data_IF_940170295593
#
_entry.id   IF_940170295593
#
_cell.length_a   1.000
_cell.length_b   1.000
_cell.length_c   1.000
_cell.angle_alpha   90.00
_cell.angle_beta   90.00
_cell.angle_gamma   90.00
#
_symmetry.space_group_name_H-M   'P 1'
#
loop_
_entity.id
_entity.type
_entity.pdbx_description
1 polymer ?
#
# COMPACT_ATOMS: atom_id res chain seq x y z
N UNK A 1 1.51 -12.66 16.42
CA UNK A 1 2.29 -11.86 17.16
C UNK A 1 1.23 -10.57 16.63
N UNK A 2 0.30 -10.69 16.99
CA UNK A 2 -0.54 -9.25 16.62
C UNK A 2 -1.75 -9.14 17.96
N UNK A 3 -0.96 -9.03 18.64
CA UNK A 3 -1.23 -8.60 20.13
C UNK A 3 -2.53 -7.58 20.31
N UNK A 4 -2.66 -6.94 19.30
CA UNK A 4 -3.42 -5.64 19.45
C UNK A 4 -5.21 -6.26 19.92
N UNK A 5 -4.53 -6.22 21.14
CA UNK A 5 -5.95 -5.91 22.06
C UNK A 5 -6.63 -4.59 22.54
N UNK A 6 -7.59 -4.47 23.37
CA UNK A 6 -8.12 -3.08 24.03
C UNK A 6 -6.74 -2.67 24.95
N UNK A 7 -6.14 -2.98 25.90
CA UNK A 7 -5.11 -2.73 26.48
C UNK A 7 -3.88 -2.02 25.37
N UNK A 8 -3.62 -2.61 24.27
CA UNK A 8 -2.85 -1.80 22.81
C UNK A 8 -3.03 -0.72 22.40
N UNK A 9 -4.46 -0.63 22.35
CA UNK A 9 -5.49 0.52 21.74
C UNK A 9 -4.93 1.25 22.70
N UNK A 10 -4.96 0.99 24.07
CA UNK A 10 -5.26 2.34 25.20
C UNK A 10 -3.97 3.16 24.94
N UNK A 11 -2.94 2.00 25.53
CA UNK A 11 -1.46 2.28 24.94
C UNK A 11 -0.85 3.04 23.44
N UNK A 12 -1.69 2.78 22.42
CA UNK A 12 -1.73 3.89 21.35
C UNK A 12 -2.26 5.54 21.35
N UNK A 13 -3.38 4.88 21.96
CA UNK A 13 -4.10 6.22 21.96
C UNK A 13 -3.53 7.15 23.14
N UNK A 14 -2.49 6.67 24.00
CA UNK A 14 -2.45 7.48 24.99
C UNK A 14 -0.47 8.32 24.37
N UNK A 15 -0.09 7.48 23.79
CA UNK A 15 1.02 7.90 23.20
C UNK A 15 0.51 8.94 21.97
N UNK A 16 -0.82 8.59 21.32
CA UNK A 16 -0.84 9.74 20.29
C UNK A 16 -1.39 10.97 20.66
N UNK A 17 -1.95 10.94 22.13
CA UNK A 17 -2.29 11.95 23.06
C UNK A 17 -0.97 12.72 23.29
N UNK A 18 -0.09 12.56 23.25
CA UNK A 18 1.04 12.70 23.66
C UNK A 18 2.05 13.94 22.71
N UNK A 19 1.72 12.93 21.75
CA UNK A 19 3.31 13.34 20.48
C UNK A 19 1.87 14.67 19.73
N UNK A 20 0.46 14.14 19.24
CA UNK A 20 -0.42 15.30 18.52
C UNK A 20 -0.99 16.18 19.60
N UNK A 21 -1.27 15.65 20.75
CA UNK A 21 -1.66 16.63 21.83
C UNK A 21 -3.45 16.25 21.96
N UNK A 22 -4.05 16.34 23.05
CA UNK A 22 -5.42 16.10 23.56
C UNK A 22 -6.73 16.68 22.73
N UNK A 23 -6.21 18.27 22.33
CA UNK A 23 -7.21 18.71 21.26
C UNK A 23 -7.11 18.69 20.02
N UNK A 24 -5.77 18.21 19.40
CA UNK A 24 -5.90 18.18 18.14
C UNK A 24 -6.08 16.64 17.64
N UNK A 25 -6.12 15.78 18.07
CA UNK A 25 -6.86 14.13 17.91
C UNK A 25 -8.00 14.09 17.72
N UNK A 26 -8.90 14.67 18.44
CA UNK A 26 -10.57 14.53 18.40
C UNK A 26 -10.39 15.98 16.70
N UNK A 27 -10.28 16.68 16.63
CA UNK A 27 -10.26 17.58 15.47
C UNK A 27 -10.49 16.83 14.08
N UNK A 28 -8.88 16.35 14.61
CA UNK A 28 -8.39 15.35 13.08
C UNK A 28 -9.39 14.31 13.04
N UNK A 29 -10.40 13.40 13.99
CA UNK A 29 -11.51 12.45 13.86
C UNK A 29 -11.97 12.89 13.69
N UNK A 30 -12.58 14.46 13.50
CA UNK A 30 -13.95 15.18 13.03
C UNK A 30 -13.41 15.39 11.63
N UNK A 31 -12.33 15.20 11.22
CA UNK A 31 -12.06 16.12 9.47
C UNK A 31 -11.90 14.89 8.74
N UNK A 32 -11.44 13.67 9.24
CA UNK A 32 -11.29 12.37 8.59
C UNK A 32 -12.67 11.71 8.86
N UNK A 33 -13.34 11.76 9.57
CA UNK A 33 -15.05 11.41 9.80
C UNK A 33 -15.54 12.09 8.70
N UNK A 34 -15.54 13.12 8.91
CA UNK A 34 -16.27 14.13 7.57
C UNK A 34 -16.10 13.59 5.90
N UNK A 35 -14.54 13.45 5.92
CA UNK A 35 -14.16 12.93 4.73
C UNK A 35 -14.96 11.18 4.10
N UNK A 36 -14.45 10.51 5.41
CA UNK A 36 -14.72 8.69 5.55
C UNK A 36 -16.60 8.67 4.87
N UNK A 37 -16.94 9.89 5.95
CA UNK A 37 -18.71 9.73 5.60
C UNK A 37 -19.43 10.53 4.38
N UNK A 38 -18.61 11.46 3.31
CA UNK A 38 -19.10 11.60 2.05
C UNK A 38 -18.45 10.46 1.18
N UNK A 39 -17.17 10.11 1.32
CA UNK A 39 -16.84 8.60 0.35
C UNK A 39 -17.80 7.27 0.73
N UNK A 40 -17.90 7.64 2.10
CA UNK A 40 -19.15 6.41 2.46
C UNK A 40 -20.87 6.25 1.54
N UNK A 41 -21.26 7.94 1.30
CA UNK A 41 -22.64 8.23 0.96
C UNK A 41 -22.14 8.12 -0.49
N UNK A 42 -21.33 8.24 -0.98
CA UNK A 42 -20.79 8.44 -2.80
C UNK A 42 -20.54 6.90 -2.92
N UNK A 43 -19.96 6.04 -1.95
CA UNK A 43 -20.15 4.43 -2.65
C UNK A 43 -21.34 3.71 -2.30
N UNK A 44 -22.05 4.34 -1.27
CA UNK A 44 -23.51 3.47 -1.27
C UNK A 44 -24.41 4.10 -3.01
N UNK A 45 -24.34 4.99 -3.38
CA UNK A 45 -24.39 5.32 -4.33
C UNK A 45 -23.90 4.71 -5.64
N UNK A 46 -22.75 4.84 -5.82
CA UNK A 46 -22.06 3.55 -6.89
C UNK A 46 -22.22 2.17 -6.37
N UNK A 47 -22.42 1.95 -5.17
CA UNK A 47 -23.07 0.57 -4.75
C UNK A 47 -24.39 0.27 -5.79
N UNK A 48 -25.29 1.21 -5.24
CA UNK A 48 -26.18 1.24 -6.29
C UNK A 48 -26.88 0.99 -7.46
N UNK A 49 -25.64 1.76 -8.33
CA UNK A 49 -26.02 1.89 -9.27
C UNK A 49 -24.86 0.99 -10.37
N UNK A 50 -23.89 0.34 -9.48
CA UNK A 50 -23.43 -0.48 -9.99
C UNK A 50 -24.06 -1.91 -9.73
N UNK A 51 -25.25 -2.23 -8.64
CA UNK A 51 -25.85 -3.11 -8.55
C UNK A 51 -26.65 -3.40 -9.79
N UNK A 52 -27.51 -1.92 -10.13
CA UNK A 52 -28.26 -2.43 -10.68
C UNK A 52 -27.55 -2.61 -12.34
N UNK A 53 -26.62 -2.12 -12.92
CA UNK A 53 -25.65 -2.09 -13.67
C UNK A 53 -24.71 -3.32 -13.83
N UNK A 54 -24.55 -4.29 -12.80
CA UNK A 54 -24.19 -5.34 -12.68
C UNK A 54 -24.94 -6.51 -12.89
N UNK A 55 -26.52 -6.71 -12.51
CA UNK A 55 -27.53 -6.96 -12.90
C UNK A 55 -27.62 -7.51 -14.26
N UNK A 56 -27.51 -5.95 -15.17
CA UNK A 56 -27.57 -6.20 -16.56
C UNK A 56 -26.58 -6.28 -17.60
N UNK A 57 -25.38 -6.36 -16.50
CA UNK A 57 -24.21 -6.92 -17.61
C UNK A 57 -23.93 -8.02 -17.03
N UNK A 58 -24.09 -8.75 -16.15
CA UNK A 58 -23.28 -10.20 -15.56
C UNK A 58 -22.18 -10.25 -15.05
N UNK A 59 -22.11 -8.91 -14.28
CA UNK A 59 -21.01 -8.91 -12.96
C UNK A 59 -20.45 -9.54 -12.29
N UNK A 60 -21.82 -9.78 -11.82
CA UNK A 60 -22.25 -10.06 -10.64
C UNK A 60 -21.33 -11.51 -10.42
N UNK A 61 -21.04 -12.64 -10.79
CA UNK A 61 -20.09 -13.56 -10.84
C UNK A 61 -18.57 -13.50 -11.23
N UNK A 62 -18.11 -11.92 -11.62
CA UNK A 62 -16.79 -11.47 -10.90
C UNK A 62 -17.35 -10.69 -10.19
N UNK A 63 -17.61 -10.12 -9.49
CA UNK A 63 -18.09 -9.45 -7.79
C UNK A 63 -18.33 -11.01 -7.00
N UNK A 64 -18.64 -11.73 -7.13
CA UNK A 64 -18.95 -13.49 -6.18
C UNK A 64 -17.43 -14.49 -6.36
N UNK A 65 -16.93 -14.17 -7.78
CA UNK A 65 -15.46 -14.67 -7.70
C UNK A 65 -14.41 -13.75 -7.12
N UNK A 66 -14.30 -12.39 -6.96
CA UNK A 66 -13.68 -11.76 -6.30
C UNK A 66 -13.66 -11.72 -4.48
N UNK A 67 -15.30 -11.80 -4.51
CA UNK A 67 -15.45 -12.36 -2.97
C UNK A 67 -14.93 -13.33 -2.45
N UNK A 68 -14.97 -14.59 -3.53
CA UNK A 68 -14.49 -15.89 -2.54
C UNK A 68 -13.39 -16.04 -3.10
N UNK A 69 -12.17 -15.02 -4.09
CA UNK A 69 -11.07 -14.95 -3.78
C UNK A 69 -9.92 -13.72 -2.20
N UNK A 70 -11.47 -13.00 -1.89
CA UNK A 70 -10.48 -12.44 -1.13
C UNK A 70 -11.57 -12.21 0.60
N UNK A 71 -12.18 -13.78 0.11
CA UNK A 71 -13.10 -13.81 1.80
C UNK A 71 -11.66 -15.01 2.71
N UNK A 72 -12.07 -14.15 4.09
CA UNK A 72 -11.47 -14.79 4.94
C UNK A 72 -11.30 -16.20 4.92
N UNK A 73 -12.01 -17.29 4.38
CA UNK A 73 -11.71 -18.93 3.47
C UNK A 73 -10.50 -18.77 2.93
N UNK A 74 -10.41 -17.88 1.85
CA UNK A 74 -9.10 -18.20 1.22
C UNK A 74 -7.89 -17.19 1.32
N UNK A 75 -8.21 -16.56 2.40
CA UNK A 75 -7.08 -15.98 3.06
C UNK A 75 -6.23 -16.31 4.15
N UNK A 76 -6.74 -17.89 4.22
CA UNK A 76 -6.19 -18.69 5.30
C UNK A 76 -6.50 -18.56 6.89
N UNK A 77 -7.75 -18.12 6.91
CA UNK A 77 -7.99 -17.91 8.24
C UNK A 77 -8.96 -19.30 8.59
N UNK A 78 -9.19 -20.03 7.95
CA UNK A 78 -9.10 -21.89 8.72
C UNK A 78 -8.06 -22.09 8.74
N UNK A 79 -6.85 -21.77 8.00
CA UNK A 79 -5.44 -22.39 8.75
C UNK A 79 -5.39 -21.53 10.12
N UNK A 80 -5.51 -20.69 10.22
CA UNK A 80 -4.93 -19.44 11.29
C UNK A 80 -5.66 -20.69 12.31
N UNK A 81 -7.16 -20.54 11.76
CA UNK A 81 -8.28 -21.12 13.02
C UNK A 81 -7.27 -22.96 13.32
N UNK A 82 -7.11 -23.46 12.21
CA UNK A 82 -6.22 -24.60 12.92
C UNK A 82 -4.92 -24.96 13.32
N UNK A 83 -4.47 -23.98 13.11
CA UNK A 83 -3.08 -23.87 13.99
C UNK A 83 -3.82 -23.24 14.95
N UNK A 84 -4.34 -22.25 15.76
CA UNK A 84 -4.76 -22.22 17.09
C UNK A 84 -5.38 -23.21 17.68
N UNK A 85 -6.45 -23.95 16.89
CA UNK A 85 -6.78 -25.39 18.13
C UNK A 85 -5.83 -26.15 17.66
N UNK A 86 -4.48 -26.34 17.33
CA UNK A 86 -3.22 -27.15 17.81
C UNK A 86 -2.34 -26.72 18.96
N UNK A 87 -2.28 -25.41 18.94
CA UNK A 87 -1.23 -24.89 19.90
C UNK A 87 -1.97 -24.90 21.44
N UNK A 88 -3.36 -24.82 21.05
CA UNK A 88 -4.36 -24.78 22.41
C UNK A 88 -4.52 -26.51 23.05
N UNK A 89 -3.97 -27.24 21.77
CA UNK A 89 -4.04 -28.64 22.42
C UNK A 89 -2.74 -29.35 22.48
N UNK A 90 -1.86 -28.21 22.25
CA UNK A 90 -0.54 -28.45 22.70
C UNK A 90 -0.10 -28.57 24.40
N UNK A 91 0.28 -29.53 24.52
CA UNK A 91 0.32 -29.84 26.00
C UNK A 91 2.13 -29.44 26.40
N UNK A 92 2.43 -28.35 27.01
CA UNK A 92 3.97 -28.34 27.00
C UNK A 92 4.52 -29.13 28.33
N UNK A 93 3.71 -30.18 28.96
CA UNK A 93 3.97 -30.69 29.95
C UNK A 93 4.02 -32.17 29.46
N UNK A 94 4.09 -32.91 28.45
CA UNK A 94 4.72 -33.86 28.26
C UNK A 94 5.68 -34.11 28.09
N UNK A 95 7.20 -34.63 28.77
CA UNK A 95 8.00 -35.00 28.72
C UNK A 95 8.72 -35.74 26.91
N UNK A 96 9.00 -35.49 25.73
CA UNK A 96 10.03 -35.99 24.99
C UNK A 96 11.22 -35.85 25.09
N UNK A 97 11.60 -37.53 25.64
CA UNK A 97 13.06 -37.57 26.47
C UNK A 97 13.43 -37.90 25.18
N UNK A 98 14.82 -36.73 24.63
CA UNK A 98 15.58 -36.97 23.67
C UNK A 98 15.71 -37.77 22.48
N UNK A 99 16.90 -37.64 21.69
CA UNK A 99 18.57 -36.89 22.24
C UNK A 99 18.55 -35.85 21.42
N UNK A 100 20.44 -35.15 21.85
CA UNK A 100 21.47 -34.74 21.13
C UNK A 100 21.15 -33.15 20.24
N UNK A 101 21.64 -32.29 21.54
CA UNK A 101 22.21 -31.16 20.73
C UNK A 101 22.97 -31.55 19.45
N UNK A 102 22.34 -30.93 18.72
CA UNK A 102 23.53 -31.01 16.94
C UNK A 102 24.47 -29.64 17.49
N UNK A 103 25.55 -29.90 17.39
CA UNK A 103 26.53 -28.55 17.23
C UNK A 103 26.79 -28.24 16.25
N UNK A 104 27.08 -27.25 15.78
CA UNK A 104 27.04 -26.92 14.23
C UNK A 104 28.59 -26.80 14.07
N UNK A 105 28.31 -27.77 13.22
CA UNK A 105 29.90 -27.76 12.45
C UNK A 105 30.42 -26.25 11.40
N UNK A 106 31.93 -25.80 11.53
CA UNK A 106 31.90 -25.01 11.20
C UNK A 106 32.95 -24.61 9.66
N UNK A 107 32.52 -25.99 8.84
CA UNK A 107 33.16 -26.65 7.49
C UNK A 107 31.92 -26.39 6.61
N UNK A 108 31.03 -25.62 6.40
CA UNK A 108 30.15 -25.35 5.22
C UNK A 108 31.10 -24.13 4.26
N UNK A 109 32.07 -24.14 3.49
CA UNK A 109 32.24 -23.57 2.58
C UNK A 109 30.83 -22.48 1.42
N UNK A 110 31.53 -21.55 1.20
CA UNK A 110 30.59 -20.70 0.39
C UNK A 110 30.56 -21.66 -1.11
N UNK A 111 29.04 -21.72 -1.80
CA UNK A 111 29.12 -21.62 -3.15
C UNK A 111 29.15 -20.36 -3.75
N UNK A 112 30.14 -19.43 -3.94
CA UNK A 112 30.19 -18.82 -4.45
C UNK A 112 29.82 -19.57 -6.55
N UNK A 113 28.93 -19.81 -6.71
CA UNK A 113 28.38 -19.26 -8.06
C UNK A 113 26.90 -19.00 -8.03
N UNK A 114 26.82 -17.76 -8.75
CA UNK A 114 25.52 -16.85 -9.51
C UNK A 114 25.86 -16.48 -10.61
N UNK A 115 25.34 -16.48 -11.74
CA UNK A 115 26.42 -15.93 -12.90
C UNK A 115 25.28 -14.96 -12.89
N UNK A 116 25.74 -13.60 -13.10
CA UNK A 116 25.53 -12.51 -13.63
C UNK A 116 23.96 -12.42 -14.44
N UNK A 117 23.02 -11.93 -14.55
CA UNK A 117 22.21 -11.79 -14.78
C UNK A 117 22.77 -10.28 -16.40
N UNK A 118 22.47 -10.44 -17.30
CA UNK A 118 22.65 -9.37 -18.65
C UNK A 118 22.18 -8.45 -18.41
N UNK A 119 22.43 -7.08 -18.80
CA UNK A 119 21.70 -6.06 -18.96
C UNK A 119 20.14 -6.29 -19.84
N UNK A 120 19.29 -5.64 -19.17
CA UNK A 120 17.80 -5.96 -20.32
C UNK A 120 17.91 -5.45 -21.58
N UNK A 121 17.30 -5.65 -22.74
CA UNK A 121 17.85 -5.33 -24.15
C UNK A 121 16.87 -4.08 -24.00
N UNK A 122 16.87 -2.49 -24.13
CA UNK A 122 16.37 -1.83 -24.58
C UNK A 122 15.72 -1.57 -25.26
N UNK A 123 14.48 -2.62 -24.83
CA UNK A 123 12.97 -3.13 -25.86
C UNK A 123 12.34 -1.32 -25.99
N UNK A 124 11.83 -1.00 -27.20
CA UNK A 124 11.26 0.17 -27.04
C UNK A 124 10.16 0.87 -25.98
N UNK A 125 9.78 0.26 -25.43
CA UNK A 125 9.31 0.73 -24.11
C UNK A 125 10.12 1.18 -23.10
N UNK A 126 11.70 1.52 -22.85
CA UNK A 126 12.55 2.52 -22.64
C UNK A 126 12.71 3.71 -23.31
N UNK A 127 12.48 3.62 -24.61
CA UNK A 127 12.98 4.56 -25.21
C UNK A 127 11.37 5.46 -24.87
N UNK A 128 10.49 4.94 -25.05
CA UNK A 128 9.26 5.90 -25.30
C UNK A 128 9.24 6.05 -23.51
N UNK A 129 9.65 5.99 -22.64
CA UNK A 129 9.73 6.52 -21.22
C UNK A 129 10.74 7.98 -21.19
N UNK A 130 11.77 7.39 -21.64
CA UNK A 130 13.47 8.56 -21.87
C UNK A 130 12.24 9.89 -22.55
N UNK A 131 11.43 9.62 -24.28
CA UNK A 131 11.09 10.53 -24.25
C UNK A 131 9.81 11.25 -23.30
N UNK A 132 9.43 10.62 -22.80
CA UNK A 132 8.24 11.13 -21.89
C UNK A 132 8.71 11.77 -21.10
N UNK A 133 10.22 11.23 -20.39
CA UNK A 133 11.14 11.98 -19.02
C UNK A 133 11.71 13.21 -20.20
N UNK A 134 12.22 13.09 -20.96
CA UNK A 134 12.81 14.35 -21.75
C UNK A 134 11.65 15.06 -22.18
N UNK A 135 10.46 15.38 -22.43
CA UNK A 135 9.99 16.16 -22.47
C UNK A 135 9.39 16.65 -21.36
N UNK A 136 9.03 15.96 -20.13
CA UNK A 136 9.06 16.45 -18.73
C UNK A 136 9.59 17.29 -17.99
N UNK A 137 11.17 17.43 -18.82
CA UNK A 137 12.26 18.26 -17.67
C UNK A 137 12.20 18.87 -19.19
N UNK A 138 12.44 19.53 -20.29
CA UNK A 138 11.73 20.81 -21.28
C UNK A 138 11.15 21.42 -20.94
N UNK A 139 9.74 20.58 -20.51
CA UNK A 139 8.31 21.70 -19.53
C UNK A 139 8.98 22.09 -18.57
N UNK A 140 9.71 20.93 -17.70
CA UNK A 140 10.50 21.97 -16.43
C UNK A 140 10.71 22.85 -16.21
N UNK A 141 11.98 22.45 -17.37
CA UNK A 141 13.14 23.97 -17.16
C UNK A 141 12.46 25.47 -18.48
N UNK A 142 11.70 25.01 -18.89
CA UNK A 142 10.95 26.19 -19.27
C UNK A 142 9.61 27.02 -18.26
N UNK A 143 9.19 26.24 -17.40
CA UNK A 143 8.42 26.78 -16.62
C UNK A 143 9.76 27.00 -15.63
N UNK A 144 10.85 26.62 -15.05
CA UNK A 144 11.68 27.07 -14.17
C UNK A 144 12.23 28.47 -14.87
N UNK A 145 12.43 28.34 -16.10
CA UNK A 145 13.07 30.02 -16.81
C UNK A 145 12.11 31.18 -16.39
N UNK A 146 10.53 30.53 -17.00
CA UNK A 146 9.76 31.71 -16.45
C UNK A 146 9.29 31.91 -15.21
N UNK A 147 9.40 31.21 -14.46
CA UNK A 147 9.61 31.40 -13.02
C UNK A 147 10.29 32.53 -12.24
N UNK A 148 12.02 32.50 -12.68
CA UNK A 148 13.10 32.91 -12.86
C UNK A 148 12.83 34.77 -13.41
N UNK A 149 12.47 34.34 -14.59
CA UNK A 149 12.25 35.83 -15.16
C UNK A 149 10.86 36.39 -14.35
N UNK A 150 9.74 35.87 -14.01
CA UNK A 150 9.16 36.68 -12.83
C UNK A 150 9.56 36.93 -11.56
N UNK A 151 10.62 36.07 -11.12
CA UNK A 151 11.71 36.54 -10.29
C UNK A 151 12.12 37.50 -10.38
N UNK A 152 13.26 38.13 -11.38
CA UNK A 152 13.91 38.87 -11.85
C UNK A 152 13.38 40.17 -12.26
N UNK A 153 12.19 40.29 -12.68
CA UNK A 153 11.37 40.84 -12.90
C UNK A 153 11.24 42.05 -14.30
N UNK A 154 11.79 41.14 -15.41
CA UNK A 154 11.31 41.35 -16.45
C UNK A 154 10.38 40.80 -16.71
N UNK A 155 9.34 42.15 -17.29
CA UNK A 155 7.97 41.85 -18.14
C UNK A 155 8.07 41.45 -19.39
N UNK A 156 7.55 40.20 -19.47
CA UNK A 156 7.24 40.23 -21.40
C UNK A 156 7.12 40.94 -22.02
N UNK A 157 7.84 41.73 -22.78
CA UNK A 157 6.90 42.72 -24.30
C UNK A 157 6.04 41.87 -25.00
N UNK A 158 4.65 42.77 -24.08
CA UNK A 158 3.57 42.65 -25.48
C UNK A 158 4.25 42.93 -26.77
N UNK A 159 4.01 41.12 -27.44
CA UNK A 159 4.11 41.38 -28.94
C UNK A 159 2.23 41.25 -29.42
N UNK A 160 0.82 41.64 -29.32
CA UNK A 160 0.05 42.09 -29.76
C UNK A 160 0.22 41.73 -31.26
N UNK A 161 -0.86 40.80 -31.23
CA UNK A 161 -1.04 40.29 -32.81
C UNK A 161 -1.81 41.60 -33.87
N UNK A 162 -0.96 42.30 -34.29
CA UNK A 162 -1.49 42.87 -35.73
C UNK A 162 -1.81 41.92 -37.51
N UNK A 163 -3.05 41.76 -37.28
CA UNK A 163 -3.54 41.98 -38.86
C UNK A 163 -3.35 40.36 -39.36
#
# INVERSE_FOLDING_TARGET
MFDIGWTELLVIGVVALIVIGPKDLPMMFQQLGRFTGKLRRMAREFQGAMEDAAREAGVKEAADDLKKATSAKSLGLDAVKQAADRFEKWDPLKPTTGPARAQPDPDAAAPADAPAPTPPATGTETQALAEKQAARRAILNETGDRLRALKDGETPAEKAPDA
#
